data_IF_053551429073
#
_entry.id   IF_053551429073
#
_cell.length_a   1.000
_cell.length_b   1.000
_cell.length_c   1.000
_cell.angle_alpha   90.00
_cell.angle_beta   90.00
_cell.angle_gamma   90.00
#
_symmetry.space_group_name_H-M   'P 1'
#
loop_
_entity.id
_entity.type
_entity.pdbx_description
1 polymer ?
#
# COMPACT_ATOMS: atom_id res chain seq x y z
N UNK A 1 10.86 -16.54 -2.53
CA UNK A 1 10.05 -15.82 -3.13
C UNK A 1 9.57 -15.93 -4.71
N UNK A 2 8.37 -16.26 -5.05
CA UNK A 2 8.11 -16.54 -6.45
C UNK A 2 6.81 -15.01 -6.96
N UNK A 3 7.62 -14.65 -8.18
CA UNK A 3 7.04 -13.73 -8.89
C UNK A 3 5.89 -14.21 -9.95
N UNK A 4 4.91 -13.90 -10.17
CA UNK A 4 4.13 -13.47 -11.04
C UNK A 4 4.61 -12.86 -12.25
N UNK A 5 4.60 -13.59 -13.52
CA UNK A 5 5.04 -12.38 -14.82
C UNK A 5 4.26 -12.72 -15.75
N UNK A 6 2.88 -13.86 -15.82
CA UNK A 6 1.92 -13.56 -16.49
C UNK A 6 0.67 -14.32 -16.25
N UNK A 7 -0.35 -14.02 -16.75
CA UNK A 7 -1.54 -13.80 -16.39
C UNK A 7 -2.46 -15.06 -17.72
N UNK A 8 -2.37 -16.12 -17.60
CA UNK A 8 -2.24 -16.76 -18.86
C UNK A 8 -4.31 -16.67 -19.52
N UNK A 9 -4.88 -16.08 -20.48
CA UNK A 9 -6.48 -16.41 -20.55
C UNK A 9 -6.92 -16.76 -22.61
N UNK A 10 -7.41 -17.85 -21.92
CA UNK A 10 -7.93 -18.04 -23.25
C UNK A 10 -9.56 -18.10 -23.34
N UNK A 11 -10.18 -17.89 -24.74
CA UNK A 11 -11.22 -18.05 -24.91
C UNK A 11 -12.61 -17.19 -23.75
N UNK A 12 -11.33 -15.98 -23.16
CA UNK A 12 -12.38 -14.86 -22.26
C UNK A 12 -12.36 -15.71 -21.17
N UNK A 13 -11.55 -16.90 -20.85
CA UNK A 13 -11.54 -17.51 -19.69
C UNK A 13 -9.87 -17.71 -18.55
N UNK A 14 -9.58 -17.16 -17.28
CA UNK A 14 -8.36 -17.40 -17.03
C UNK A 14 -8.17 -18.87 -17.17
N UNK A 15 -7.26 -19.18 -17.34
CA UNK A 15 -6.43 -21.18 -17.36
C UNK A 15 -5.16 -20.93 -16.66
N UNK A 16 -4.21 -19.99 -15.86
CA UNK A 16 -3.38 -20.03 -15.07
C UNK A 16 -2.46 -18.92 -14.63
N UNK A 17 -1.37 -19.10 -14.20
CA UNK A 17 -0.64 -17.84 -13.82
C UNK A 17 0.82 -18.45 -14.23
N UNK A 18 1.77 -17.58 -14.89
CA UNK A 18 2.93 -18.36 -15.38
C UNK A 18 3.72 -17.32 -13.80
N UNK A 19 4.92 -18.12 -13.64
CA UNK A 19 5.53 -17.77 -12.81
C UNK A 19 7.14 -17.61 -12.72
N UNK A 20 8.32 -17.07 -12.21
CA UNK A 20 9.85 -17.23 -11.73
C UNK A 20 9.82 -18.61 -11.88
N UNK A 21 9.31 -19.60 -11.06
CA UNK A 21 9.71 -20.94 -10.18
C UNK A 21 8.37 -22.09 -11.49
N UNK A 22 7.97 -21.09 -12.80
CA UNK A 22 6.89 -22.39 -13.62
C UNK A 22 5.60 -22.17 -13.53
N UNK A 23 4.83 -22.73 -14.42
CA UNK A 23 3.57 -22.35 -14.91
C UNK A 23 2.52 -23.22 -13.67
N UNK A 24 1.65 -22.41 -12.90
CA UNK A 24 0.48 -23.04 -12.29
C UNK A 24 -1.09 -23.10 -12.87
N UNK A 25 -1.68 -24.01 -13.44
CA UNK A 25 -2.92 -24.09 -14.20
C UNK A 25 -4.02 -23.82 -13.01
N UNK A 26 -4.92 -23.12 -13.20
CA UNK A 26 -6.13 -22.61 -12.61
C UNK A 26 -7.40 -22.34 -13.64
N UNK A 27 -8.24 -22.85 -12.75
CA UNK A 27 -9.64 -22.41 -13.73
C UNK A 27 -9.67 -20.84 -12.75
N UNK A 28 -9.37 -20.57 -11.63
CA UNK A 28 -9.94 -19.55 -11.03
C UNK A 28 -8.75 -18.47 -10.44
N UNK A 29 -8.55 -17.62 -11.01
CA UNK A 29 -7.07 -16.91 -9.99
C UNK A 29 -7.78 -15.44 -9.39
N UNK A 30 -7.32 -15.00 -8.20
CA UNK A 30 -7.99 -13.82 -7.58
C UNK A 30 -6.62 -13.09 -7.69
N UNK A 31 -6.68 -11.92 -8.03
CA UNK A 31 -5.50 -11.04 -7.52
C UNK A 31 -5.76 -10.08 -6.32
N UNK A 32 -5.09 -9.99 -5.26
CA UNK A 32 -5.18 -9.21 -4.01
C UNK A 32 -3.58 -8.99 -3.49
N UNK A 33 -3.27 -7.58 -4.40
CA UNK A 33 -1.42 -7.39 -4.32
C UNK A 33 -1.62 -6.13 -4.20
N UNK A 34 -2.38 -5.28 -3.54
CA UNK A 34 -2.69 -4.00 -3.03
C UNK A 34 -1.81 -3.45 -4.60
N UNK A 35 -0.72 -2.56 -4.02
CA UNK A 35 -0.03 -1.29 -5.54
C UNK A 35 0.30 -1.94 -6.75
N UNK A 36 0.45 -3.15 -6.84
CA UNK A 36 0.16 -3.64 -7.94
C UNK A 36 -0.87 -3.79 -8.67
N UNK A 37 -2.08 -4.25 -8.20
CA UNK A 37 -3.16 -4.24 -9.12
C UNK A 37 -3.48 -4.33 -10.07
N UNK A 38 -3.02 -2.55 -10.95
CA UNK A 38 -3.56 -2.59 -11.66
C UNK A 38 -2.45 -3.54 -13.32
N UNK A 39 -1.34 -3.64 -12.46
CA UNK A 39 0.11 -3.92 -13.46
C UNK A 39 -0.45 -5.92 -13.91
N UNK A 40 -1.25 -6.59 -12.40
CA UNK A 40 -1.82 -7.80 -12.77
C UNK A 40 -2.83 -7.60 -13.61
N UNK A 41 -3.63 -7.15 -13.62
CA UNK A 41 -4.68 -6.64 -14.04
C UNK A 41 -4.85 -6.58 -15.69
N UNK A 42 -3.88 -5.71 -16.10
CA UNK A 42 -3.01 -5.21 -17.46
C UNK A 42 -2.71 -7.03 -17.94
N UNK A 43 -1.70 -7.63 -17.33
CA UNK A 43 -1.42 -8.86 -17.71
C UNK A 43 -2.49 -9.72 -18.01
N UNK A 44 -3.53 -9.73 -18.02
CA UNK A 44 -5.44 -10.33 -18.00
C UNK A 44 -5.96 -9.86 -19.18
N UNK A 45 -5.50 -8.40 -19.98
CA UNK A 45 -5.99 -7.82 -20.84
C UNK A 45 -7.09 -6.69 -20.51
N UNK A 46 -6.98 -6.31 -18.68
CA UNK A 46 -8.19 -5.49 -17.98
C UNK A 46 -7.55 -4.13 -17.35
N UNK A 47 -7.91 -3.22 -18.06
CA UNK A 47 -8.24 -2.02 -17.33
C UNK A 47 -8.88 -1.45 -16.01
N UNK A 48 -7.78 -1.08 -14.79
CA UNK A 48 -8.53 -0.82 -13.62
C UNK A 48 -8.76 0.60 -13.57
N UNK A 49 -9.45 1.61 -12.58
CA UNK A 49 -9.38 2.84 -12.06
C UNK A 49 -8.56 2.72 -10.84
N UNK A 50 -6.91 2.15 -10.61
CA UNK A 50 -6.31 2.02 -9.40
C UNK A 50 -5.64 2.58 -9.66
N UNK A 51 -4.26 3.53 -9.34
CA UNK A 51 -3.23 3.80 -9.41
C UNK A 51 -2.50 3.62 -8.30
N UNK A 52 -1.17 3.72 -8.84
CA UNK A 52 0.22 2.66 -7.34
C UNK A 52 1.05 4.06 -7.28
N UNK A 53 1.00 4.35 -5.96
CA UNK A 53 1.84 5.38 -5.43
C UNK A 53 2.09 5.30 -4.05
N UNK A 54 3.80 6.03 -3.88
CA UNK A 54 4.23 5.36 -2.96
C UNK A 54 3.69 5.95 -1.70
N UNK A 55 3.78 5.06 -0.38
CA UNK A 55 3.09 5.74 0.87
C UNK A 55 4.34 5.62 2.04
N UNK A 56 4.70 6.49 2.17
CA UNK A 56 6.01 7.03 2.81
C UNK A 56 5.98 6.35 4.85
N UNK A 57 7.26 6.39 5.38
CA UNK A 57 7.11 5.94 6.64
C UNK A 57 8.62 6.64 7.16
N UNK A 58 8.52 7.00 8.00
CA UNK A 58 10.02 7.26 8.93
C UNK A 58 9.89 6.47 9.91
N UNK A 59 11.49 6.30 10.52
CA UNK A 59 11.38 5.56 12.02
C UNK A 59 12.94 6.58 12.37
N UNK A 60 12.56 7.10 13.63
CA UNK A 60 13.03 7.63 14.16
C UNK A 60 14.53 7.45 15.47
N UNK A 61 15.10 7.84 15.85
CA UNK A 61 15.83 6.99 17.40
C UNK A 61 14.92 7.02 17.79
N UNK A 62 15.36 5.92 19.21
CA UNK A 62 14.24 4.97 20.65
C UNK A 62 14.65 6.57 21.44
N UNK A 63 13.59 6.97 21.65
CA UNK A 63 13.14 7.33 22.95
C UNK A 63 12.83 6.77 24.40
N UNK A 64 12.85 7.10 25.60
CA UNK A 64 11.99 6.74 26.25
C UNK A 64 10.40 6.50 26.18
N UNK A 65 9.59 5.75 26.61
CA UNK A 65 7.98 5.59 26.23
C UNK A 65 7.49 7.31 27.01
N UNK A 66 6.90 8.08 25.79
CA UNK A 66 5.99 9.08 25.70
C UNK A 66 4.74 8.98 24.93
N UNK A 67 4.51 7.48 24.27
CA UNK A 67 3.48 7.92 23.35
C UNK A 67 2.57 6.03 23.49
N UNK A 68 1.83 6.03 24.53
CA UNK A 68 1.82 4.78 24.79
C UNK A 68 0.04 4.38 23.66
N UNK A 69 -0.08 4.76 22.81
CA UNK A 69 -1.69 4.76 22.01
C UNK A 69 -0.90 5.37 20.29
N UNK A 70 -1.90 4.87 18.90
CA UNK A 70 -1.30 5.47 17.83
C UNK A 70 -2.07 6.73 18.10
N UNK A 71 -1.97 8.14 17.33
CA UNK A 71 -2.44 8.82 17.25
C UNK A 71 -2.66 9.38 15.64
N UNK A 72 -3.55 9.30 14.80
CA UNK A 72 -3.78 10.12 13.69
C UNK A 72 -4.57 11.09 13.64
N UNK A 73 -3.90 12.00 12.53
CA UNK A 73 -4.96 13.31 11.99
C UNK A 73 -5.20 12.93 10.54
N UNK A 74 -6.59 13.10 10.49
CA UNK A 74 -7.03 12.73 9.09
C UNK A 74 -6.99 14.45 8.28
N UNK A 75 -6.74 15.16 9.28
CA UNK A 75 -6.59 16.60 8.60
C UNK A 75 -5.25 17.38 8.17
N UNK A 76 -4.79 16.76 9.02
CA UNK A 76 -2.95 16.96 8.23
C UNK A 76 -2.13 15.42 7.79
N UNK A 77 -3.15 14.55 7.61
CA UNK A 77 -2.71 13.41 6.70
C UNK A 77 -1.15 12.64 7.58
N UNK A 78 -1.40 12.41 9.02
CA UNK A 78 -0.14 12.29 9.85
C UNK A 78 -0.54 11.33 10.99
N UNK A 79 0.44 9.83 10.79
CA UNK A 79 -0.17 9.17 12.18
C UNK A 79 1.50 9.11 12.68
N UNK A 80 1.50 9.05 14.16
CA UNK A 80 2.65 8.90 14.62
C UNK A 80 2.63 7.58 16.13
N UNK A 81 3.06 6.52 16.44
CA UNK A 81 3.57 5.75 17.07
C UNK A 81 4.60 5.19 17.67
N UNK A 82 4.24 4.73 18.91
CA UNK A 82 5.98 4.33 19.05
C UNK A 82 6.11 2.94 19.03
N UNK A 83 7.42 2.30 18.87
CA UNK A 83 7.65 1.00 18.97
C UNK A 83 7.97 0.43 20.35
N UNK A 84 7.85 -0.96 20.98
CA UNK A 84 8.13 -1.34 22.11
C UNK A 84 9.78 -1.09 22.40
N UNK A 85 10.41 -0.90 21.61
CA UNK A 85 12.10 -0.56 21.43
C UNK A 85 12.38 1.34 21.68
N UNK A 86 10.89 1.69 21.93
CA UNK A 86 11.52 3.03 21.75
C UNK A 86 11.25 4.32 20.65
N UNK A 87 11.82 3.77 19.58
CA UNK A 87 11.61 4.61 18.36
C UNK A 87 10.30 4.71 17.95
N UNK A 88 9.55 6.32 17.16
CA UNK A 88 8.66 6.81 16.74
C UNK A 88 8.81 6.22 15.46
N UNK A 89 7.37 5.85 15.19
CA UNK A 89 7.04 5.37 13.82
C UNK A 89 6.61 6.49 13.17
N UNK A 90 6.22 6.99 12.23
CA UNK A 90 5.72 8.06 11.82
C UNK A 90 4.94 7.91 9.99
N UNK A 91 3.99 8.41 9.82
CA UNK A 91 3.53 8.08 8.45
C UNK A 91 2.56 8.46 7.83
N UNK A 92 1.76 8.07 6.73
CA UNK A 92 0.71 8.31 6.37
C UNK A 92 0.88 9.06 4.87
N UNK A 93 2.12 9.63 4.33
CA UNK A 93 2.02 10.64 3.52
C UNK A 93 2.21 9.82 2.09
N UNK A 94 1.16 10.06 1.11
CA UNK A 94 1.74 9.81 -0.41
C UNK A 94 2.09 10.51 -1.20
N UNK A 95 3.04 10.05 -2.17
CA UNK A 95 3.72 10.87 -3.43
C UNK A 95 2.32 10.95 -4.22
N UNK A 96 2.43 12.28 -4.80
CA UNK A 96 1.39 12.78 -5.81
C UNK A 96 1.46 12.21 -6.80
N UNK A 97 2.57 11.30 -7.41
CA UNK A 97 3.02 10.80 -8.65
C UNK A 97 2.68 9.38 -8.43
N UNK A 98 2.17 8.56 -9.80
CA UNK A 98 2.26 7.08 -10.44
C UNK A 98 3.86 7.24 -9.73
N UNK A 99 3.68 6.08 -8.77
CA UNK A 99 5.68 4.86 -9.06
C UNK A 99 5.54 3.78 -8.02
N UNK A 100 6.21 2.54 -9.16
CA UNK A 100 6.69 2.12 -7.88
C UNK A 100 7.82 1.89 -7.11
N UNK A 101 8.59 3.22 -7.05
CA UNK A 101 9.66 3.56 -6.30
C UNK A 101 9.43 2.85 -4.42
N UNK A 102 10.00 2.64 -4.02
CA UNK A 102 10.19 2.31 -2.22
C UNK A 102 10.93 3.68 -1.54
N UNK A 103 11.20 4.51 -2.02
CA UNK A 103 12.17 5.25 -1.42
C UNK A 103 11.37 6.94 -1.26
N UNK A 104 10.41 7.03 -1.83
CA UNK A 104 9.48 8.09 -1.36
C UNK A 104 10.42 9.62 -1.76
N UNK A 105 9.66 10.74 -2.32
CA UNK A 105 10.23 12.21 -2.02
C UNK A 105 10.24 12.82 -1.25
N UNK A 106 11.23 13.88 -1.06
CA UNK A 106 11.83 14.80 0.31
C UNK A 106 9.98 15.67 0.59
N UNK A 107 9.21 15.65 -0.71
CA UNK A 107 8.55 17.24 -0.48
C UNK A 107 7.33 16.40 0.83
N UNK A 108 7.36 15.44 0.71
CA UNK A 108 6.16 14.37 1.41
C UNK A 108 6.75 14.40 2.95
N UNK A 109 8.14 14.19 3.04
CA UNK A 109 8.67 13.96 4.84
C UNK A 109 8.55 15.21 5.07
N UNK A 110 9.10 16.24 3.96
CA UNK A 110 8.95 17.93 5.00
C UNK A 110 7.78 18.08 5.39
N UNK A 111 6.52 17.66 4.45
CA UNK A 111 5.06 18.24 4.81
C UNK A 111 4.39 17.32 6.43
N UNK A 112 5.04 16.06 6.55
CA UNK A 112 4.63 15.07 7.29
C UNK A 112 5.35 15.97 8.46
N UNK A 113 7.02 16.02 8.67
CA UNK A 113 7.49 16.76 9.74
C UNK A 113 6.77 17.88 10.40
N UNK A 114 6.73 19.13 9.16
CA UNK A 114 5.92 19.79 9.46
C UNK A 114 4.69 20.07 10.30
N UNK A 115 3.71 19.09 9.65
CA UNK A 115 2.64 18.68 10.22
C UNK A 115 2.60 18.13 11.91
N UNK A 116 3.62 16.64 12.06
CA UNK A 116 3.51 16.55 13.00
C UNK A 116 4.16 17.44 14.56
N UNK A 117 5.20 17.99 14.24
CA UNK A 117 5.92 19.34 14.43
C UNK A 117 4.50 20.21 15.12
N UNK A 118 3.67 20.33 14.55
CA UNK A 118 2.54 21.39 15.08
C UNK A 118 1.84 20.52 15.90
N UNK A 119 1.42 18.98 16.03
CA UNK A 119 0.70 18.47 16.73
C UNK A 119 1.82 17.93 18.05
N UNK A 120 2.70 17.92 18.09
CA UNK A 120 3.85 17.08 18.70
C UNK A 120 5.20 17.77 18.80
N UNK A 121 4.94 19.16 19.16
CA UNK A 121 6.99 19.82 19.56
C UNK A 121 7.78 19.23 20.06
N UNK A 122 7.78 18.13 20.82
CA UNK A 122 9.07 17.02 20.61
C UNK A 122 9.52 16.33 20.08
N UNK A 123 8.80 16.16 18.69
CA UNK A 123 9.62 16.12 17.49
C UNK A 123 10.66 16.62 16.70
N UNK A 124 10.76 17.93 16.97
CA UNK A 124 11.40 19.08 16.58
C UNK A 124 12.83 18.25 16.86
N UNK A 125 13.09 17.71 18.18
CA UNK A 125 14.36 17.36 18.52
C UNK A 125 14.64 16.14 18.50
N UNK A 126 14.35 15.17 17.74
CA UNK A 126 14.59 14.11 17.61
C UNK A 126 14.87 13.38 16.05
N UNK A 127 15.64 13.04 16.13
CA UNK A 127 16.83 12.35 14.66
C UNK A 127 15.82 11.06 14.10
N UNK A 128 15.76 11.62 12.63
CA UNK A 128 14.99 10.56 11.66
C UNK A 128 16.38 9.47 11.73
N UNK A 129 16.06 8.54 11.53
CA UNK A 129 16.87 6.88 11.29
C UNK A 129 17.08 6.65 10.14
N UNK A 130 15.72 6.30 9.58
CA UNK A 130 15.20 5.44 8.05
C UNK A 130 13.81 6.19 7.59
N UNK A 131 14.21 5.99 6.82
CA UNK A 131 12.55 6.37 5.80
C UNK A 131 12.91 4.80 4.49
N UNK A 132 11.21 4.93 4.16
CA UNK A 132 10.87 3.84 3.17
C UNK A 132 9.72 4.10 2.36
N UNK A 133 9.37 3.74 1.76
CA UNK A 133 7.94 3.52 1.25
C UNK A 133 7.27 2.25 0.81
N UNK A 134 6.55 1.77 1.02
CA UNK A 134 5.25 1.10 0.48
C UNK A 134 4.43 1.84 -1.15
N UNK A 135 3.91 0.77 -1.51
CA UNK A 135 3.44 1.14 -2.68
C UNK A 135 1.56 0.75 -2.33
N UNK A 136 1.33 1.83 -2.10
CA UNK A 136 -0.44 1.99 -1.77
C UNK A 136 -0.97 2.24 -3.24
N UNK A 137 -1.99 1.52 -3.34
CA UNK A 137 -3.28 1.13 -4.74
C UNK A 137 -4.35 2.17 -4.16
N UNK A 138 -4.75 3.11 -5.21
CA UNK A 138 -5.28 4.37 -4.74
C UNK A 138 -6.44 4.35 -5.87
N UNK A 139 -7.69 4.13 -4.92
CA UNK A 139 -8.83 4.29 -6.27
C UNK A 139 -9.12 5.98 -5.98
N UNK A 140 -10.08 6.52 -7.37
CA UNK A 140 -10.23 7.60 -7.48
C UNK A 140 -11.44 8.01 -6.49
N UNK A 141 -12.26 7.25 -6.17
CA UNK A 141 -13.56 7.61 -5.13
C UNK A 141 -13.06 6.49 -3.79
N UNK A 142 -11.59 6.51 -3.52
CA UNK A 142 -11.22 6.02 -2.36
C UNK A 142 -11.95 4.94 -1.79
N UNK A 143 -12.93 3.74 -3.17
CA UNK A 143 -13.76 3.00 -2.82
C UNK A 143 -12.94 1.23 -3.15
N UNK A 144 -12.61 0.19 -2.60
CA UNK A 144 -11.89 -0.62 -3.11
C UNK A 144 -12.85 -1.64 -3.82
N UNK A 145 -11.97 -2.25 -4.85
CA UNK A 145 -13.15 -2.78 -6.28
C UNK A 145 -12.76 -4.62 -5.55
N UNK A 146 -13.84 -5.25 -4.93
CA UNK A 146 -13.89 -6.51 -4.32
C UNK A 146 -14.88 -7.17 -5.82
N UNK A 147 -14.79 -7.44 -6.74
CA UNK A 147 -15.39 -8.06 -8.09
C UNK A 147 -14.84 -9.40 -8.82
N UNK A 148 -15.99 -9.86 -9.52
CA UNK A 148 -15.72 -10.75 -10.79
C UNK A 148 -15.63 -9.47 -11.66
N UNK A 149 -14.41 -10.09 -12.90
CA UNK A 149 -14.12 -9.41 -13.76
C UNK A 149 -14.94 -9.92 -15.50
N UNK A 150 -14.62 -9.41 -16.31
CA UNK A 150 -15.34 -9.71 -17.72
C UNK A 150 -14.19 -10.72 -17.90
N UNK A 151 -13.00 -11.17 -17.53
CA UNK A 151 -12.67 -12.38 -17.76
C UNK A 151 -13.46 -13.62 -16.71
N UNK A 152 -13.35 -14.48 -17.29
CA UNK A 152 -14.84 -15.36 -16.68
C UNK A 152 -13.33 -16.41 -15.56
N UNK A 153 -13.18 -16.32 -14.30
CA UNK A 153 -12.80 -16.83 -13.26
C UNK A 153 -11.66 -16.08 -12.58
N UNK A 154 -11.68 -14.94 -13.15
CA UNK A 154 -11.00 -14.25 -12.94
C UNK A 154 -11.22 -13.07 -11.47
N UNK A 155 -10.87 -12.60 -10.63
CA UNK A 155 -11.40 -12.34 -9.99
C UNK A 155 -9.92 -10.97 -9.21
N UNK A 156 -10.92 -10.12 -8.12
CA UNK A 156 -9.76 -8.30 -7.77
C UNK A 156 -10.24 -8.37 -6.33
N UNK A 157 -9.52 -8.39 -5.74
CA UNK A 157 -9.53 -7.84 -4.44
C UNK A 157 -8.51 -6.60 -4.03
N UNK A 158 -8.76 -5.54 -4.61
CA UNK A 158 -7.66 -4.46 -4.22
C UNK A 158 -8.57 -2.67 -4.56
N UNK A 159 -7.83 -1.30 -4.16
CA UNK A 159 -8.13 -0.37 -4.10
C UNK A 159 -8.54 0.16 -2.99
N UNK A 160 -7.98 -0.42 -2.37
CA UNK A 160 -7.95 -0.31 -0.82
C UNK A 160 -7.09 0.98 0.02
N UNK A 161 -6.31 1.14 -0.62
CA UNK A 161 -5.56 2.41 -0.08
C UNK A 161 -4.57 2.77 1.32
N UNK A 162 -5.25 3.15 1.99
CA UNK A 162 -4.31 2.84 3.37
C UNK A 162 -5.30 2.03 4.16
N UNK A 163 -6.64 1.55 3.75
CA UNK A 163 -7.44 1.07 4.69
C UNK A 163 -6.90 -0.67 4.21
N UNK A 164 -6.12 -1.27 4.00
CA UNK A 164 -6.16 -2.62 3.70
C UNK A 164 -6.51 -3.61 4.69
N UNK A 165 -5.28 -3.41 5.63
CA UNK A 165 -4.93 -3.89 7.01
C UNK A 165 -6.28 -4.40 7.42
N UNK A 166 -6.65 -3.27 7.99
CA UNK A 166 -8.05 -3.62 9.09
C UNK A 166 -9.58 -4.24 8.35
N UNK A 167 -9.16 -4.28 7.02
CA UNK A 167 -10.51 -4.37 6.55
C UNK A 167 -10.46 -6.34 5.95
N UNK A 168 -8.89 -6.59 6.09
CA UNK A 168 -8.62 -7.94 5.66
C UNK A 168 -9.64 -8.78 6.49
N UNK A 169 -10.18 -9.02 7.32
CA UNK A 169 -10.46 -9.93 7.85
C UNK A 169 -12.10 -9.95 6.96
N UNK A 170 -12.83 -8.75 7.04
CA UNK A 170 -14.16 -8.79 6.44
C UNK A 170 -14.28 -8.88 5.04
N UNK A 171 -13.10 -8.40 4.13
CA UNK A 171 -13.17 -8.87 3.00
C UNK A 171 -12.51 -10.15 2.51
N UNK A 172 -12.25 -10.77 3.06
CA UNK A 172 -11.57 -12.35 2.81
C UNK A 172 -12.43 -13.35 2.89
N UNK A 173 -14.19 -12.86 4.11
CA UNK A 173 -14.96 -13.57 3.85
C UNK A 173 -15.84 -13.79 3.03
#
# INVERSE_FOLDING_TARGET
QCEVTDITVKNGQVTGVETTKGTIKSKKVAIVVAGHTSQLAGMAGLRVPIESHPLQALVSEPLKPVMPTVVMSNLVHVYLSQSDKGELVIGAGIDHYNSFTQRGGFDIIEEQLCALKEMFPIVSRVRMLRQWAGIVDVCPDASPLICKTPVKGFYINGGWGTGGFKATPGSGH
#
